data_IF_936831395219
#
_entry.id   IF_936831395219
#
_cell.length_a   1.000
_cell.length_b   1.000
_cell.length_c   1.000
_cell.angle_alpha   90.00
_cell.angle_beta   90.00
_cell.angle_gamma   90.00
#
_symmetry.space_group_name_H-M   'P 1'
#
loop_
_entity.id
_entity.type
_entity.pdbx_description
1 polymer ?
#
# COMPACT_ATOMS: atom_id res chain seq x y z
N UNK A 1 -0.31 -11.30 -8.12
CA UNK A 1 -0.61 -9.57 -7.93
C UNK A 1 -1.39 -10.28 -6.04
N UNK A 2 -1.05 -9.19 -4.96
CA UNK A 2 -1.39 -9.30 -3.58
C UNK A 2 -2.49 -8.59 -3.30
N UNK A 3 -3.58 -9.75 -2.68
CA UNK A 3 -4.73 -9.32 -2.53
C UNK A 3 -4.87 -9.88 -0.91
N UNK A 4 -5.65 -8.61 -0.59
CA UNK A 4 -6.15 -8.28 1.23
C UNK A 4 -7.43 -8.34 1.27
N UNK A 5 -8.04 -9.50 1.71
CA UNK A 5 -9.23 -9.91 1.97
C UNK A 5 -9.78 -10.22 3.38
N UNK A 6 -10.64 -9.55 3.65
CA UNK A 6 -11.25 -9.55 5.20
C UNK A 6 -12.59 -10.52 4.78
N UNK A 7 -12.34 -11.77 5.40
CA UNK A 7 -13.91 -12.95 5.55
C UNK A 7 -14.94 -12.40 6.98
N UNK A 8 -15.70 -13.14 6.59
CA UNK A 8 -16.37 -13.32 7.98
C UNK A 8 -17.29 -14.89 8.06
N UNK A 9 -16.39 -15.48 8.97
CA UNK A 9 -16.33 -16.84 9.10
C UNK A 9 -17.52 -17.29 10.58
N UNK A 10 -18.09 -18.29 10.15
CA UNK A 10 -18.84 -19.19 11.35
C UNK A 10 -17.76 -19.05 12.25
N UNK A 11 -18.44 -19.30 13.85
CA UNK A 11 -17.19 -19.82 15.34
C UNK A 11 -17.52 -21.43 14.87
N UNK A 12 -17.02 -22.19 13.66
CA UNK A 12 -16.88 -23.58 14.08
C UNK A 12 -15.87 -24.06 13.11
N UNK A 13 -15.62 -25.16 13.92
CA UNK A 13 -14.11 -25.95 13.46
C UNK A 13 -13.82 -26.17 11.93
N UNK A 14 -13.09 -25.87 11.21
CA UNK A 14 -12.54 -25.93 9.67
C UNK A 14 -13.07 -25.10 8.86
N UNK A 15 -13.74 -24.05 9.51
CA UNK A 15 -14.29 -22.87 8.35
C UNK A 15 -13.27 -21.91 8.12
N UNK A 16 -12.41 -21.72 8.43
CA UNK A 16 -10.35 -21.43 7.90
C UNK A 16 -10.17 -22.02 6.79
N UNK A 17 -10.08 -23.45 7.05
CA UNK A 17 -9.67 -24.41 5.91
C UNK A 17 -11.06 -24.15 4.45
N UNK A 18 -11.99 -24.35 5.05
CA UNK A 18 -12.94 -24.22 3.94
C UNK A 18 -12.47 -22.93 3.15
N UNK A 19 -11.94 -21.35 3.71
CA UNK A 19 -12.18 -20.64 3.30
C UNK A 19 -10.65 -20.81 2.53
N UNK A 20 -9.72 -21.21 2.94
CA UNK A 20 -8.39 -21.36 2.18
C UNK A 20 -8.28 -21.88 1.26
N UNK A 21 -9.20 -23.15 1.04
CA UNK A 21 -9.34 -23.82 0.10
C UNK A 21 -9.57 -23.69 -1.58
N UNK A 22 -10.14 -22.42 -1.90
CA UNK A 22 -10.33 -22.02 -3.01
C UNK A 22 -9.33 -21.21 -3.37
N UNK A 23 -8.93 -20.25 -2.57
CA UNK A 23 -7.40 -19.06 -2.69
C UNK A 23 -6.01 -20.14 -3.17
N UNK A 24 -6.22 -21.56 -2.92
CA UNK A 24 -5.19 -22.49 -2.61
C UNK A 24 -5.46 -23.23 -4.02
N UNK A 25 -6.44 -23.52 -4.31
CA UNK A 25 -7.13 -24.07 -5.35
C UNK A 25 -6.89 -23.49 -6.84
N UNK A 26 -6.96 -22.11 -6.54
CA UNK A 26 -6.47 -21.00 -7.62
C UNK A 26 -5.08 -20.79 -7.30
N UNK A 27 -4.42 -20.94 -6.97
CA UNK A 27 -2.98 -20.75 -7.07
C UNK A 27 -2.36 -19.69 -5.88
N UNK A 28 -3.14 -19.14 -5.40
CA UNK A 28 -3.27 -18.36 -3.90
C UNK A 28 -2.06 -18.66 -3.28
N UNK A 29 -0.85 -18.25 -3.14
CA UNK A 29 -0.14 -18.02 -2.01
C UNK A 29 0.12 -17.31 -0.78
N UNK A 30 -0.58 -17.81 -0.01
CA UNK A 30 -0.98 -16.98 1.58
C UNK A 30 0.03 -16.83 1.73
N UNK A 31 0.32 -15.43 2.40
CA UNK A 31 1.39 -14.77 3.00
C UNK A 31 0.90 -14.30 4.40
N UNK A 32 0.17 -14.19 4.52
CA UNK A 32 -0.53 -13.63 6.19
C UNK A 32 -1.46 -14.27 6.65
N UNK A 33 -2.06 -14.87 7.70
CA UNK A 33 -3.78 -14.76 8.03
C UNK A 33 -3.34 -14.15 9.70
N UNK A 34 -4.37 -13.71 9.44
CA UNK A 34 -4.93 -12.72 10.92
C UNK A 34 -6.08 -12.92 11.32
N UNK A 35 -6.58 -13.62 12.72
CA UNK A 35 -7.58 -14.63 13.82
C UNK A 35 -8.25 -13.66 14.65
N UNK A 36 -9.14 -12.79 14.64
CA UNK A 36 -9.69 -12.26 15.81
C UNK A 36 -10.55 -12.79 16.47
N UNK A 37 -10.41 -13.83 17.27
CA UNK A 37 -11.51 -14.32 17.93
C UNK A 37 -12.08 -13.66 18.92
N UNK A 38 -11.63 -13.24 19.63
CA UNK A 38 -12.18 -12.06 20.61
C UNK A 38 -12.83 -10.75 20.16
N UNK A 39 -13.21 -10.27 18.90
CA UNK A 39 -14.08 -9.35 17.69
C UNK A 39 -14.78 -10.20 17.22
N UNK A 40 -15.84 -10.28 17.82
CA UNK A 40 -17.51 -10.75 16.74
C UNK A 40 -17.85 -9.68 16.25
N UNK A 41 -18.60 -10.16 15.21
CA UNK A 41 -19.40 -8.80 14.10
C UNK A 41 -20.63 -8.60 14.86
N UNK A 42 -21.14 -7.75 14.45
CA UNK A 42 -22.66 -7.66 14.85
C UNK A 42 -23.58 -9.49 14.90
N UNK A 43 -22.93 -9.93 13.20
CA UNK A 43 -23.76 -11.10 13.01
C UNK A 43 -23.07 -12.65 13.64
N UNK A 44 -22.34 -12.03 14.95
CA UNK A 44 -21.49 -13.46 16.23
C UNK A 44 -20.65 -14.22 14.93
N UNK A 45 -20.18 -13.86 13.85
CA UNK A 45 -18.93 -14.11 13.13
C UNK A 45 -17.43 -14.21 13.38
N UNK A 46 -16.71 -14.95 13.16
CA UNK A 46 -15.56 -14.37 12.92
C UNK A 46 -14.24 -13.32 12.28
N UNK A 47 -14.35 -12.36 12.22
CA UNK A 47 -13.38 -12.20 11.04
C UNK A 47 -12.08 -12.85 10.89
N UNK A 48 -12.22 -12.79 9.79
CA UNK A 48 -10.40 -13.21 9.36
C UNK A 48 -9.85 -12.32 8.33
N UNK A 49 -8.40 -11.95 8.58
CA UNK A 49 -7.93 -11.37 7.34
C UNK A 49 -6.74 -11.94 6.93
N UNK A 50 -7.22 -12.43 5.55
CA UNK A 50 -6.09 -13.10 4.67
C UNK A 50 -5.19 -11.84 3.85
N UNK A 51 -4.00 -11.64 3.71
CA UNK A 51 -3.17 -11.23 2.66
C UNK A 51 -2.85 -12.61 1.49
N UNK A 52 -2.31 -12.85 0.33
CA UNK A 52 -2.56 -13.88 -0.38
C UNK A 52 -1.72 -13.22 -1.75
N UNK A 53 -0.84 -13.70 -2.33
CA UNK A 53 -0.27 -13.31 -4.04
C UNK A 53 -1.85 -14.53 -4.82
N UNK A 54 -1.73 -13.84 -5.97
CA UNK A 54 -2.38 -14.50 -6.91
C UNK A 54 -1.85 -14.14 -8.54
N UNK A 55 -2.00 -15.22 -9.49
CA UNK A 55 -1.28 -14.50 -11.09
C UNK A 55 -1.90 -13.77 -11.44
N UNK A 56 -3.14 -13.36 -11.31
CA UNK A 56 -4.17 -12.65 -12.20
C UNK A 56 -5.48 -12.05 -11.77
N UNK A 57 -6.23 -11.44 -12.02
CA UNK A 57 -7.44 -10.85 -11.99
C UNK A 57 -8.70 -11.74 -12.04
N UNK A 58 -9.01 -12.59 -13.10
CA UNK A 58 -9.67 -13.39 -13.32
C UNK A 58 -9.34 -14.88 -12.33
N UNK A 59 -8.18 -15.73 -11.79
CA UNK A 59 -8.09 -16.13 -10.84
C UNK A 59 -8.91 -15.81 -9.78
N UNK A 60 -8.42 -14.63 -9.24
CA UNK A 60 -8.97 -13.80 -8.20
C UNK A 60 -10.78 -13.79 -8.12
N UNK A 61 -10.98 -13.49 -9.34
CA UNK A 61 -12.65 -13.26 -9.53
C UNK A 61 -13.22 -14.87 -9.23
N UNK A 62 -12.37 -16.00 -9.87
CA UNK A 62 -13.14 -17.42 -9.75
C UNK A 62 -13.10 -17.98 -7.83
N UNK A 63 -11.82 -17.31 -7.29
CA UNK A 63 -11.85 -17.43 -5.73
C UNK A 63 -13.23 -16.33 -5.42
N UNK A 64 -13.46 -15.60 -5.56
CA UNK A 64 -14.32 -15.24 -5.00
C UNK A 64 -15.88 -15.39 -5.16
N UNK A 65 -15.96 -15.97 -6.36
CA UNK A 65 -17.48 -16.82 -6.70
C UNK A 65 -17.26 -18.27 -6.32
N UNK A 66 -16.06 -18.76 -6.00
CA UNK A 66 -16.15 -20.22 -5.15
C UNK A 66 -16.34 -19.48 -3.65
N UNK A 67 -15.67 -19.11 -2.72
CA UNK A 67 -16.24 -18.27 -1.60
C UNK A 67 -17.68 -17.86 -1.78
N UNK A 68 -18.57 -17.35 -2.19
CA UNK A 68 -19.45 -16.94 -2.48
C UNK A 68 -20.57 -18.35 -2.28
N UNK A 69 -20.09 -19.08 -3.49
CA UNK A 69 -20.90 -20.34 -3.80
C UNK A 69 -20.90 -21.23 -2.24
N UNK A 70 -20.09 -21.44 -1.34
CA UNK A 70 -19.58 -21.77 -0.27
C UNK A 70 -20.29 -20.96 1.05
N UNK A 71 -21.10 -19.96 0.87
CA UNK A 71 -21.56 -19.23 1.81
C UNK A 71 -20.85 -18.66 2.95
N UNK A 72 -19.14 -18.46 2.14
CA UNK A 72 -18.19 -17.51 2.87
C UNK A 72 -18.70 -16.03 2.67
N UNK A 73 -18.57 -15.44 3.42
CA UNK A 73 -19.16 -13.72 3.11
C UNK A 73 -17.59 -12.87 3.51
N UNK A 74 -17.41 -12.51 2.04
CA UNK A 74 -16.54 -11.74 2.20
C UNK A 74 -16.96 -9.98 2.22
N UNK A 75 -16.13 -9.54 3.05
CA UNK A 75 -16.90 -8.21 3.62
C UNK A 75 -15.37 -7.24 2.87
N UNK A 76 -14.30 -7.31 2.75
CA UNK A 76 -13.65 -6.20 2.04
C UNK A 76 -12.49 -6.77 0.86
N UNK A 77 -12.40 -6.64 -0.29
CA UNK A 77 -11.34 -6.93 -0.96
C UNK A 77 -10.74 -6.00 -1.85
N UNK A 78 -9.47 -5.15 -0.96
CA UNK A 78 -8.71 -4.77 -1.04
C UNK A 78 -7.42 -5.20 -2.16
N UNK A 79 -7.23 -4.61 -3.47
CA UNK A 79 -5.59 -4.77 -4.07
C UNK A 79 -4.74 -4.08 -3.91
N UNK A 80 -4.26 -4.43 -2.90
CA UNK A 80 -2.95 -3.86 -1.71
C UNK A 80 -2.21 -4.65 -2.82
N UNK A 81 -1.49 -4.04 -4.08
CA UNK A 81 -0.24 -4.33 -4.60
C UNK A 81 0.47 -3.84 -3.36
N UNK A 82 1.56 -4.66 -2.87
CA UNK A 82 2.87 -3.94 -2.04
C UNK A 82 3.31 -2.90 -2.83
N UNK A 83 3.37 -1.68 -2.53
CA UNK A 83 3.97 -0.91 -3.26
C UNK A 83 4.84 -0.51 -2.13
N UNK A 84 6.69 -0.63 -2.85
CA UNK A 84 7.59 -0.37 -1.68
C UNK A 84 7.20 1.37 -1.46
N UNK A 85 7.45 1.14 -0.14
CA UNK A 85 7.70 2.74 0.64
C UNK A 85 8.66 3.33 0.60
N UNK A 86 9.28 4.55 0.27
CA UNK A 86 10.03 5.24 0.67
C UNK A 86 9.46 6.41 1.44
N UNK A 87 10.54 6.90 2.20
CA UNK A 87 10.31 8.69 3.04
C UNK A 87 11.44 9.00 2.53
N UNK A 88 11.24 10.55 2.31
CA UNK A 88 12.14 11.79 1.80
C UNK A 88 11.49 12.99 2.45
N UNK A 89 13.23 14.10 2.98
CA UNK A 89 13.02 15.31 3.87
C UNK A 89 13.14 15.82 2.73
N UNK A 90 12.50 17.10 2.50
CA UNK A 90 13.72 18.52 1.71
C UNK A 90 13.54 19.61 2.55
N UNK A 91 14.40 20.13 3.05
CA UNK A 91 15.17 21.38 3.55
C UNK A 91 15.52 22.29 2.92
N UNK A 92 14.53 23.82 3.25
CA UNK A 92 15.20 25.02 2.09
C UNK A 92 13.38 25.91 1.98
N UNK A 93 13.93 26.86 1.13
CA UNK A 93 12.54 27.21 0.75
C UNK A 93 11.31 26.68 0.20
N UNK A 94 10.61 25.61 0.58
CA UNK A 94 10.20 24.34 0.26
C UNK A 94 8.82 24.93 -0.45
N UNK A 95 8.08 26.14 0.65
CA UNK A 95 6.77 26.77 0.42
C UNK A 95 7.04 27.60 -1.19
N UNK A 96 8.53 28.35 -1.54
CA UNK A 96 8.58 28.67 -3.06
C UNK A 96 8.57 28.16 -3.81
N UNK A 97 9.33 26.80 -3.12
CA UNK A 97 9.55 25.54 -4.66
C UNK A 97 8.79 24.83 -5.51
N UNK A 98 7.44 25.53 -6.03
CA UNK A 98 6.29 24.78 -5.81
C UNK A 98 6.33 23.45 -6.43
N UNK A 99 5.85 22.73 -5.47
CA UNK A 99 5.64 21.24 -5.03
C UNK A 99 4.50 20.73 -5.34
N UNK A 100 3.70 21.59 -6.13
CA UNK A 100 2.64 21.14 -6.81
C UNK A 100 2.96 20.52 -8.30
N UNK A 101 3.76 21.39 -8.74
CA UNK A 101 4.44 20.55 -10.17
C UNK A 101 5.57 19.49 -9.88
N UNK A 102 6.56 19.41 -8.55
CA UNK A 102 6.93 18.01 -7.81
C UNK A 102 6.30 17.02 -8.21
N UNK A 103 4.86 17.02 -7.32
CA UNK A 103 4.18 16.09 -7.06
C UNK A 103 3.75 15.49 -8.70
N UNK A 104 2.99 16.27 -9.41
CA UNK A 104 2.12 16.25 -10.90
C UNK A 104 3.53 15.33 -11.61
N UNK A 105 4.74 15.66 -11.64
CA UNK A 105 6.15 15.23 -12.13
C UNK A 105 6.13 13.74 -11.59
N UNK A 106 6.21 13.49 -10.30
CA UNK A 106 6.40 11.84 -9.80
C UNK A 106 5.11 11.33 -9.90
N UNK A 107 3.83 11.69 -9.42
CA UNK A 107 2.60 10.78 -10.26
C UNK A 107 2.43 10.27 -11.42
N UNK A 108 3.38 11.46 -12.62
CA UNK A 108 3.39 10.82 -13.90
C UNK A 108 4.25 9.50 -13.84
N UNK A 109 4.99 9.38 -13.37
CA UNK A 109 5.69 8.32 -13.42
C UNK A 109 4.54 6.47 -13.35
N UNK A 110 4.93 5.99 -13.94
CA UNK A 110 3.41 4.37 -14.17
C UNK A 110 4.09 3.69 -12.75
N UNK A 111 3.27 3.22 -12.08
CA UNK A 111 3.51 2.39 -10.96
C UNK A 111 3.94 3.50 -9.39
N UNK A 112 4.21 4.29 -10.00
CA UNK A 112 4.49 5.47 -8.88
C UNK A 112 3.61 6.43 -7.88
N UNK A 113 2.83 6.65 -7.15
CA UNK A 113 2.26 7.54 -6.25
C UNK A 113 2.64 8.24 -5.05
N UNK A 114 3.03 9.70 -4.55
CA UNK A 114 2.82 10.24 -3.66
C UNK A 114 1.89 10.55 -2.63
N UNK A 115 1.97 9.06 -1.77
CA UNK A 115 1.27 8.70 -0.91
C UNK A 115 1.07 9.71 0.64
N UNK A 116 1.94 10.65 0.64
CA UNK A 116 1.67 10.98 2.35
C UNK A 116 2.58 12.63 1.96
N UNK A 117 2.07 13.66 2.16
CA UNK A 117 2.69 15.04 1.86
C UNK A 117 2.68 15.81 3.55
N UNK A 118 3.65 16.28 4.00
CA UNK A 118 3.38 17.24 4.84
C UNK A 118 4.68 18.14 5.26
N UNK A 119 4.40 19.43 5.26
CA UNK A 119 4.92 20.82 5.47
C UNK A 119 5.09 21.08 6.90
N UNK A 120 6.61 21.81 6.83
CA UNK A 120 6.88 22.25 8.28
C UNK A 120 7.23 23.81 7.98
N UNK A 121 6.91 25.15 8.44
CA UNK A 121 6.88 25.97 8.44
C UNK A 121 8.06 26.61 9.40
N UNK A 122 9.13 27.13 8.93
CA UNK A 122 10.18 27.82 9.76
C UNK A 122 9.11 29.52 10.63
N UNK A 123 10.05 30.07 10.69
CA UNK A 123 9.93 31.63 11.04
C UNK A 123 9.89 32.48 9.93
N UNK A 124 8.57 33.43 9.87
CA UNK A 124 8.14 34.28 8.73
C UNK A 124 9.64 34.38 7.80
N UNK A 125 9.33 34.18 6.64
CA UNK A 125 10.51 34.29 5.60
C UNK A 125 11.28 33.38 5.71
N UNK A 126 12.22 32.24 7.00
CA UNK A 126 12.76 31.25 7.22
C UNK A 126 12.78 29.94 6.11
N UNK A 127 13.88 29.32 6.57
CA UNK A 127 13.62 27.58 6.23
C UNK A 127 12.47 26.89 6.32
N UNK A 128 12.10 26.42 5.15
CA UNK A 128 10.66 24.96 5.61
C UNK A 128 11.18 24.04 5.51
N UNK A 129 10.94 22.94 5.74
CA UNK A 129 11.40 21.39 5.44
C UNK A 129 9.96 20.71 4.43
N UNK A 130 9.53 19.95 4.14
CA UNK A 130 8.29 19.23 3.34
C UNK A 130 9.13 17.26 3.59
N UNK A 131 8.28 16.87 4.35
CA UNK A 131 8.14 15.13 4.26
C UNK A 131 7.24 14.67 3.39
N UNK A 132 7.86 14.11 2.41
CA UNK A 132 7.03 13.49 1.15
C UNK A 132 7.33 11.56 1.36
N UNK A 133 5.95 10.62 1.29
CA UNK A 133 5.98 9.03 1.36
C UNK A 133 5.49 8.95 0.02
N UNK A 134 6.36 8.13 -0.69
CA UNK A 134 5.91 7.77 -1.98
C UNK A 134 5.82 5.86 -1.85
N UNK A 135 5.16 5.49 -2.84
CA UNK A 135 4.86 4.51 -3.00
C UNK A 135 4.87 3.62 -4.47
N UNK A 136 5.82 3.44 -4.63
CA UNK A 136 6.11 2.04 -6.32
C UNK A 136 5.97 0.91 -6.24
N UNK A 137 5.59 0.37 -7.23
CA UNK A 137 5.17 -0.63 -8.02
C UNK A 137 6.44 -1.65 -7.38
N UNK A 138 7.69 -1.36 -8.05
CA UNK A 138 9.08 -1.81 -7.84
C UNK A 138 10.05 -0.85 -7.95
N UNK A 139 11.44 -1.23 -7.52
CA UNK A 139 12.43 -0.55 -7.11
C UNK A 139 12.78 0.34 -8.03
N UNK A 140 12.82 -0.18 -9.33
CA UNK A 140 12.85 1.11 -10.83
C UNK A 140 11.77 2.41 -10.79
N UNK A 141 10.76 1.89 -10.05
CA UNK A 141 9.82 3.58 -10.38
C UNK A 141 10.77 4.44 -8.97
N UNK A 142 10.94 3.45 -8.20
CA UNK A 142 11.74 4.72 -6.48
C UNK A 142 12.88 4.96 -7.02
N UNK A 143 14.06 4.35 -7.84
CA UNK A 143 15.37 4.97 -8.64
C UNK A 143 14.40 6.40 -9.54
N UNK A 144 13.99 6.11 -9.98
CA UNK A 144 13.63 7.79 -11.51
C UNK A 144 12.73 8.17 -10.60
N UNK A 145 11.68 8.34 -9.67
CA UNK A 145 11.18 9.28 -8.79
C UNK A 145 12.62 9.95 -7.57
N UNK A 146 13.81 9.17 -7.43
CA UNK A 146 14.93 9.55 -6.29
C UNK A 146 15.92 10.66 -7.57
N UNK A 147 15.62 10.44 -8.38
CA UNK A 147 16.49 10.97 -9.76
C UNK A 147 15.20 12.19 -10.12
N UNK A 148 14.57 12.00 -9.97
CA UNK A 148 13.33 13.61 -10.56
C UNK A 148 13.12 14.42 -9.08
N UNK A 149 13.04 13.98 -7.77
CA UNK A 149 13.19 14.28 -6.78
C UNK A 149 14.97 15.60 -6.71
N UNK A 150 15.75 15.19 -7.04
CA UNK A 150 17.26 14.80 -6.73
C UNK A 150 17.41 16.23 -7.87
N UNK A 151 17.29 15.89 -8.64
CA UNK A 151 17.11 17.25 -9.87
C UNK A 151 16.08 18.35 -9.84
N UNK A 152 15.38 18.54 -8.97
CA UNK A 152 14.04 19.49 -8.81
C UNK A 152 14.84 19.97 -7.26
N UNK A 153 15.28 19.65 -6.33
CA UNK A 153 15.82 19.87 -5.32
C UNK A 153 17.34 20.68 -5.82
N UNK A 154 18.13 20.58 -6.58
CA UNK A 154 19.50 20.84 -6.99
C UNK A 154 18.87 22.18 -7.71
N UNK A 155 17.90 22.02 -8.74
CA UNK A 155 17.22 23.36 -9.68
C UNK A 155 16.72 24.38 -8.43
N UNK A 156 16.28 24.02 -7.47
CA UNK A 156 15.48 25.16 -6.21
C UNK A 156 16.74 25.37 -4.98
N UNK A 157 17.76 24.68 -5.17
CA UNK A 157 18.74 24.98 -4.12
C UNK A 157 17.88 24.22 -2.95
N UNK A 158 17.93 23.54 -2.57
CA UNK A 158 16.96 22.56 -1.69
C UNK A 158 17.67 21.32 -1.07
N UNK A 159 17.69 20.81 -0.02
CA UNK A 159 18.48 19.54 0.28
C UNK A 159 17.72 18.55 0.77
N UNK A 160 18.38 17.45 -0.15
CA UNK A 160 17.12 16.13 -0.01
C UNK A 160 18.07 15.83 0.72
N UNK A 161 17.25 14.90 1.80
CA UNK A 161 17.41 13.63 2.89
C UNK A 161 17.02 12.96 2.69
N UNK A 162 16.97 11.84 1.89
CA UNK A 162 16.69 10.25 2.05
C UNK A 162 16.54 9.61 2.79
N UNK A 163 15.03 9.35 3.26
CA UNK A 163 15.18 7.93 4.79
C UNK A 163 15.69 6.87 4.01
N UNK A 164 16.81 6.31 5.14
CA UNK A 164 16.98 4.49 5.11
C UNK A 164 15.91 4.18 5.81
N UNK A 165 15.25 3.52 5.22
CA UNK A 165 13.77 2.32 6.10
C UNK A 165 14.50 1.12 5.15
N UNK A 166 14.59 0.38 6.28
CA UNK A 166 14.58 -1.34 6.33
C UNK A 166 14.02 -1.46 5.11
N UNK A 167 14.64 -2.56 4.33
CA UNK A 167 14.29 -3.45 3.25
C UNK A 167 14.37 -4.79 4.29
N UNK A 168 12.90 -4.75 4.91
CA UNK A 168 12.24 -6.01 5.72
C UNK A 168 11.52 -6.44 5.02
#
# INVERSE_FOLDING_TARGET
>A
MIVRMVLELEDVPGQLLRALEPIARFGGNIQSIIHQRTKKTPTGRVPVMLVFEIGDRTRLEKVLSELKSRRILVREVGERVYMLKSTVVIIGHVVHADMRQLIDRLNGIPGLMVSDLSLMMGEPGGESSARLSLSARDPECLRSAMRELGDFCRRKNLLLVPSEEEVG
#
